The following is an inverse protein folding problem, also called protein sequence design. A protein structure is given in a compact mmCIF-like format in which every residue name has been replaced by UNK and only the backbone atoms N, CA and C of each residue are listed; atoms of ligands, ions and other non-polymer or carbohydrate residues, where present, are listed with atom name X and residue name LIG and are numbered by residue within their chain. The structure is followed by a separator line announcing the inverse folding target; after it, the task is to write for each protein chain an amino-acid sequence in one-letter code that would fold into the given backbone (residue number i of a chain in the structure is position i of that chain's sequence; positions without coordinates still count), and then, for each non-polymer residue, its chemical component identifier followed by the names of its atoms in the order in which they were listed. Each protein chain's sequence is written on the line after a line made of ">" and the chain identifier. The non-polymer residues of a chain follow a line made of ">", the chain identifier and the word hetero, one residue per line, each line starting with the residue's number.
data_IF_615991990738
#
_entry.id   IF_615991990738
#
_cell.length_a   1.000
_cell.length_b   1.000
_cell.length_c   1.000
_cell.angle_alpha   90.00
_cell.angle_beta   90.00
_cell.angle_gamma   90.00
#
_symmetry.space_group_name_H-M   'P 1'
#
loop_
_entity.id
_entity.type
_entity.pdbx_description
1 polymer ?
#
# COMPACT_ATOMS: atom_id res chain seq x y z
N UNK A 1 -108.48 -20.00 12.37
CA UNK A 1 -107.50 -19.55 12.21
C UNK A 1 -106.39 -19.00 12.97
N UNK A 2 -106.75 -18.36 14.17
CA UNK A 2 -105.13 -18.75 15.53
C UNK A 2 -104.31 -19.67 15.84
N UNK A 3 -104.58 -20.88 15.44
CA UNK A 3 -103.94 -21.68 16.30
C UNK A 3 -102.91 -21.96 14.62
N UNK A 4 -102.77 -21.66 13.17
CA UNK A 4 -102.03 -21.67 12.67
C UNK A 4 -101.19 -21.02 11.94
N UNK A 5 -101.56 -19.08 12.66
CA UNK A 5 -100.82 -18.51 12.93
C UNK A 5 -99.39 -18.53 14.07
N UNK A 6 -100.25 -19.45 15.42
CA UNK A 6 -99.09 -19.47 16.06
C UNK A 6 -97.90 -20.70 15.97
N UNK A 7 -98.34 -21.20 15.04
CA UNK A 7 -97.28 -22.85 14.28
C UNK A 7 -96.61 -22.40 13.16
N UNK A 8 -96.64 -21.05 12.69
CA UNK A 8 -95.83 -20.74 11.69
C UNK A 8 -95.05 -19.70 12.92
N UNK A 9 -95.04 -19.14 13.67
CA UNK A 9 -94.25 -17.93 14.18
C UNK A 9 -93.50 -18.86 14.95
N UNK A 10 -94.08 -20.31 15.64
CA UNK A 10 -93.01 -20.93 16.74
C UNK A 10 -92.04 -21.46 15.37
N UNK A 11 -92.21 -21.93 14.16
CA UNK A 11 -91.48 -22.72 13.21
C UNK A 11 -90.43 -22.01 12.98
N UNK A 12 -90.44 -20.65 12.53
CA UNK A 12 -89.78 -19.30 11.99
C UNK A 12 -88.87 -19.04 13.07
N UNK A 13 -89.39 -18.86 14.72
CA UNK A 13 -88.32 -19.12 15.56
C UNK A 13 -87.50 -20.09 16.02
N UNK A 14 -87.76 -21.42 15.62
CA UNK A 14 -87.19 -22.25 15.62
C UNK A 14 -85.84 -22.60 14.83
N UNK A 15 -86.37 -22.22 13.33
CA UNK A 15 -85.14 -21.94 12.59
C UNK A 15 -83.90 -20.85 12.66
N UNK A 16 -84.64 -19.80 13.34
CA UNK A 16 -83.77 -18.64 13.47
C UNK A 16 -82.82 -19.12 14.85
N UNK A 17 -83.16 -19.95 15.44
CA UNK A 17 -82.25 -20.74 16.71
C UNK A 17 -81.21 -21.57 16.14
N UNK A 18 -82.01 -22.49 15.36
CA UNK A 18 -81.00 -23.27 14.84
C UNK A 18 -80.32 -22.47 14.04
N UNK A 19 -80.19 -21.71 13.56
CA UNK A 19 -79.29 -21.22 12.89
C UNK A 19 -78.11 -20.10 13.31
N UNK A 20 -78.81 -19.98 14.57
CA UNK A 20 -77.64 -19.02 15.07
C UNK A 20 -76.78 -20.00 16.35
N UNK A 21 -77.67 -21.11 16.81
CA UNK A 21 -76.68 -22.07 17.31
C UNK A 21 -75.23 -22.65 15.94
N UNK A 22 -75.53 -23.11 14.70
CA UNK A 22 -74.88 -23.35 13.87
C UNK A 22 -73.43 -21.88 13.85
N UNK A 23 -74.05 -21.01 14.16
CA UNK A 23 -73.35 -19.59 14.09
C UNK A 23 -72.51 -19.58 14.98
N UNK A 24 -72.76 -20.21 16.40
CA UNK A 24 -72.14 -20.66 17.62
C UNK A 24 -71.15 -21.58 17.08
N UNK A 25 -71.10 -22.88 16.80
CA UNK A 25 -70.40 -23.52 16.57
C UNK A 25 -69.29 -23.26 15.15
N UNK A 26 -69.57 -22.29 14.38
CA UNK A 26 -69.03 -22.04 13.57
C UNK A 26 -67.38 -21.03 14.20
N UNK A 27 -68.16 -20.32 15.42
CA UNK A 27 -67.13 -19.70 15.83
C UNK A 27 -66.42 -19.66 16.69
N UNK A 28 -66.92 -21.17 17.56
CA UNK A 28 -66.61 -22.17 18.80
C UNK A 28 -65.01 -22.78 17.49
N UNK A 29 -65.47 -23.06 16.69
CA UNK A 29 -64.43 -23.43 15.73
C UNK A 29 -63.13 -22.84 15.33
N UNK A 30 -63.74 -21.68 15.06
CA UNK A 30 -62.59 -20.95 14.57
C UNK A 30 -61.70 -20.22 15.69
N UNK A 31 -62.22 -20.53 16.82
CA UNK A 31 -61.81 -19.63 18.16
C UNK A 31 -60.72 -21.07 18.46
N UNK A 32 -60.78 -22.27 18.34
CA UNK A 32 -60.02 -23.24 18.79
C UNK A 32 -58.90 -23.59 17.59
N UNK A 33 -59.33 -23.20 16.50
CA UNK A 33 -58.17 -23.18 15.42
C UNK A 33 -57.19 -22.06 15.79
N UNK A 34 -57.87 -20.89 16.15
CA UNK A 34 -56.57 -19.31 16.43
C UNK A 34 -56.13 -20.11 18.11
N UNK A 35 -56.52 -21.03 18.69
CA UNK A 35 -55.94 -20.90 20.29
C UNK A 35 -55.19 -22.52 19.69
N UNK A 36 -55.18 -22.86 19.08
CA UNK A 36 -54.19 -24.18 18.42
C UNK A 36 -52.80 -23.41 17.80
N UNK A 37 -53.06 -22.67 16.69
CA UNK A 37 -51.88 -21.86 15.90
C UNK A 37 -51.01 -21.03 16.67
N UNK A 38 -52.05 -20.10 18.19
CA UNK A 38 -51.25 -19.69 19.40
C UNK A 38 -50.52 -20.15 20.02
N UNK A 39 -50.76 -21.03 20.31
CA UNK A 39 -49.81 -22.68 20.68
C UNK A 39 -48.92 -22.81 20.26
N UNK A 40 -49.17 -22.93 18.71
CA UNK A 40 -47.72 -23.42 18.43
C UNK A 40 -46.73 -22.31 18.31
N UNK A 41 -47.26 -21.18 17.99
CA UNK A 41 -46.21 -20.09 18.00
C UNK A 41 -45.55 -20.26 19.48
N UNK A 42 -46.66 -19.76 20.32
CA UNK A 42 -45.97 -19.59 22.14
C UNK A 42 -44.69 -20.97 22.08
N UNK A 43 -44.87 -21.98 21.15
CA UNK A 43 -43.95 -22.74 21.57
C UNK A 43 -42.65 -22.95 20.89
N UNK A 44 -42.61 -22.24 19.44
CA UNK A 44 -41.77 -21.76 18.79
C UNK A 44 -41.20 -20.64 19.54
N UNK A 45 -41.50 -19.44 19.80
CA UNK A 45 -40.59 -18.49 20.32
C UNK A 45 -39.93 -19.10 22.14
N UNK A 46 -40.55 -20.26 22.33
CA UNK A 46 -39.43 -20.53 23.41
C UNK A 46 -38.38 -21.62 22.84
N UNK A 47 -38.76 -22.35 22.06
CA UNK A 47 -37.82 -22.62 21.34
C UNK A 47 -36.72 -22.04 20.92
N UNK A 48 -36.99 -21.05 20.15
CA UNK A 48 -36.24 -19.20 19.85
C UNK A 48 -35.34 -19.38 21.01
N UNK A 49 -36.04 -19.12 21.80
CA UNK A 49 -35.80 -18.07 23.13
C UNK A 49 -34.48 -18.79 24.30
N UNK A 50 -34.68 -20.03 24.29
CA UNK A 50 -33.83 -21.41 24.66
C UNK A 50 -32.10 -21.38 23.54
N UNK A 51 -32.50 -21.09 22.39
CA UNK A 51 -31.53 -21.51 21.31
C UNK A 51 -30.31 -20.06 21.39
N UNK A 52 -31.01 -19.18 21.25
CA UNK A 52 -30.12 -18.02 21.98
C UNK A 52 -29.69 -18.12 23.08
N UNK A 53 -30.58 -18.35 24.31
CA UNK A 53 -29.50 -18.52 25.22
C UNK A 53 -28.00 -19.34 25.56
N UNK A 54 -28.49 -20.74 24.33
CA UNK A 54 -27.38 -21.36 24.38
C UNK A 54 -26.55 -20.59 23.74
N UNK A 55 -26.57 -19.37 22.10
CA UNK A 55 -26.15 -19.23 21.73
C UNK A 55 -25.36 -17.85 22.35
N UNK A 56 -25.90 -17.34 23.04
CA UNK A 56 -24.98 -16.57 24.10
C UNK A 56 -23.76 -17.46 25.36
N UNK A 57 -24.39 -18.75 25.70
CA UNK A 57 -23.33 -18.82 26.23
C UNK A 57 -22.56 -19.70 26.07
N UNK A 58 -22.62 -20.46 24.65
CA UNK A 58 -21.41 -20.60 23.66
C UNK A 58 -20.34 -19.03 23.37
N UNK A 59 -20.74 -17.92 23.32
CA UNK A 59 -20.09 -16.82 23.00
C UNK A 59 -19.43 -16.38 24.10
N UNK A 60 -20.02 -16.17 25.14
CA UNK A 60 -18.89 -16.15 27.10
C UNK A 60 -17.97 -17.20 26.82
N UNK A 61 -18.33 -18.46 26.74
CA UNK A 61 -17.62 -19.55 27.01
C UNK A 61 -16.59 -19.13 25.67
N UNK A 62 -16.61 -18.56 24.60
CA UNK A 62 -15.14 -18.48 23.62
C UNK A 62 -14.46 -17.31 23.90
N UNK A 63 -15.36 -16.33 24.69
CA UNK A 63 -14.30 -15.10 24.84
C UNK A 63 -13.55 -15.04 26.31
N UNK A 64 -14.49 -16.25 26.96
CA UNK A 64 -13.42 -16.42 28.66
C UNK A 64 -12.17 -17.45 27.62
N UNK A 65 -12.23 -18.45 26.92
CA UNK A 65 -11.04 -19.02 26.09
C UNK A 65 -9.75 -18.18 25.35
N UNK A 66 -10.68 -17.41 24.64
CA UNK A 66 -9.65 -16.20 23.77
C UNK A 66 -9.31 -15.21 25.28
N UNK A 67 -9.62 -14.66 25.96
CA UNK A 67 -9.08 -13.92 26.86
C UNK A 67 -7.94 -14.02 27.60
N UNK A 68 -8.11 -15.77 28.25
CA UNK A 68 -7.08 -16.83 28.87
C UNK A 68 -5.60 -16.52 27.77
N UNK A 69 -5.74 -16.73 26.73
CA UNK A 69 -4.62 -16.89 25.58
C UNK A 69 -4.22 -15.44 25.65
N UNK A 70 -5.35 -14.39 25.37
CA UNK A 70 -4.04 -13.11 25.31
C UNK A 70 -3.55 -12.82 26.63
N UNK A 71 -3.93 -13.48 27.33
CA UNK A 71 -3.16 -13.54 28.81
C UNK A 71 -2.17 -14.18 29.10
N UNK A 72 -2.01 -15.51 28.82
CA UNK A 72 -0.32 -15.98 28.42
C UNK A 72 0.12 -15.38 27.28
N UNK A 73 -0.25 -14.70 25.97
CA UNK A 73 0.63 -14.42 24.97
C UNK A 73 1.13 -12.67 25.90
N UNK A 74 0.18 -12.13 26.66
CA UNK A 74 0.74 -10.70 27.04
C UNK A 74 1.94 -11.33 27.85
N UNK A 75 1.86 -12.42 28.33
CA UNK A 75 3.06 -12.86 29.55
C UNK A 75 4.50 -12.96 28.23
N UNK A 76 3.70 -13.68 27.30
CA UNK A 76 5.14 -13.97 27.24
C UNK A 76 6.03 -12.70 26.32
N UNK A 77 4.96 -11.69 25.44
CA UNK A 77 5.58 -10.18 24.88
C UNK A 77 6.35 -9.92 26.07
N UNK A 78 6.07 -9.40 27.13
CA UNK A 78 6.59 -8.81 28.37
C UNK A 78 8.04 -9.52 28.50
N UNK A 79 7.87 -10.84 28.26
CA UNK A 79 9.29 -11.80 28.60
C UNK A 79 10.61 -11.18 27.36
N UNK A 80 9.79 -11.24 25.97
CA UNK A 80 10.35 -10.86 25.08
C UNK A 80 10.81 -9.40 25.09
N UNK A 81 10.41 -8.24 25.80
CA UNK A 81 10.61 -6.93 25.87
C UNK A 81 11.65 -7.15 26.95
N UNK A 82 11.51 -7.89 27.65
CA UNK A 82 12.73 -7.77 28.71
C UNK A 82 13.92 -8.50 28.07
N UNK A 83 13.78 -9.34 27.28
CA UNK A 83 14.85 -10.08 26.83
C UNK A 83 15.61 -9.03 25.82
N UNK A 84 14.81 -8.07 24.77
CA UNK A 84 14.93 -6.92 24.17
C UNK A 84 15.53 -6.08 25.14
N UNK A 85 15.56 -5.67 25.56
CA UNK A 85 16.09 -4.37 26.03
C UNK A 85 17.45 -4.54 27.28
N UNK A 86 17.36 -6.38 27.58
CA UNK A 86 18.92 -6.58 27.98
C UNK A 86 19.93 -6.75 27.03
N UNK A 87 19.52 -6.96 25.44
CA UNK A 87 20.45 -6.97 24.01
C UNK A 87 20.50 -5.80 24.48
N UNK A 88 19.47 -4.36 23.89
CA UNK A 88 19.63 -3.52 23.55
C UNK A 88 21.22 -2.66 24.80
N UNK A 89 20.96 -3.01 25.50
CA UNK A 89 22.21 -2.55 26.89
C UNK A 89 23.83 -3.07 26.75
N UNK A 90 23.57 -4.42 26.26
CA UNK A 90 24.69 -5.26 26.24
C UNK A 90 25.33 -4.56 24.99
N UNK A 91 24.56 -4.82 23.61
CA UNK A 91 25.37 -4.04 22.24
C UNK A 91 25.35 -2.54 22.75
N UNK A 92 24.59 -1.72 23.47
CA UNK A 92 25.22 -0.45 23.70
C UNK A 92 26.24 -0.41 24.45
N UNK A 93 26.71 -1.06 25.21
CA UNK A 93 28.02 -1.26 26.23
C UNK A 93 29.20 -1.80 24.99
N UNK A 94 29.01 -2.52 23.62
CA UNK A 94 30.13 -2.98 23.21
C UNK A 94 30.18 -2.26 22.13
N UNK A 95 29.64 -1.19 21.49
CA UNK A 95 29.54 -0.25 20.97
C UNK A 95 30.04 0.76 21.57
N UNK A 96 29.90 1.18 22.99
CA UNK A 96 30.79 2.06 23.68
C UNK A 96 32.43 2.02 23.52
N UNK A 97 32.50 0.52 24.11
CA UNK A 97 33.61 -0.16 24.40
C UNK A 97 34.45 0.14 23.31
N UNK A 98 34.28 -0.43 21.64
CA UNK A 98 34.67 -0.39 20.16
C UNK A 98 34.51 1.38 19.88
N UNK A 99 34.16 2.17 20.21
CA UNK A 99 34.18 3.52 20.33
C UNK A 99 35.22 3.99 20.97
N UNK A 100 35.55 3.98 22.47
CA UNK A 100 36.82 3.57 23.04
C UNK A 100 38.03 3.33 22.37
N UNK A 101 38.06 2.02 22.34
CA UNK A 101 39.27 0.94 21.23
C UNK A 101 39.50 2.33 20.24
N UNK A 102 38.64 2.68 19.46
CA UNK A 102 38.65 3.69 18.25
C UNK A 102 39.36 5.07 18.29
N UNK A 103 39.25 5.68 18.96
CA UNK A 103 39.38 6.57 19.85
C UNK A 103 41.05 6.52 20.32
N UNK A 104 41.23 5.78 20.78
CA UNK A 104 42.78 5.36 21.43
C UNK A 104 43.64 5.26 20.32
N UNK A 105 43.44 4.60 19.27
CA UNK A 105 44.18 3.98 18.18
C UNK A 105 44.10 5.12 17.35
N UNK A 106 43.30 6.37 17.45
CA UNK A 106 43.48 7.60 16.71
C UNK A 106 43.95 8.27 17.28
N UNK A 107 44.06 8.50 18.41
CA UNK A 107 45.30 9.61 19.17
C UNK A 107 46.53 8.62 18.94
N UNK A 108 46.66 7.82 19.11
CA UNK A 108 47.87 6.93 18.71
C UNK A 108 48.57 7.26 17.81
N UNK A 109 47.55 7.17 16.28
CA UNK A 109 48.08 7.80 15.12
C UNK A 109 48.46 9.41 14.74
N UNK A 110 47.97 9.71 15.59
CA UNK A 110 47.64 11.73 15.68
C UNK A 110 49.54 11.90 15.98
N UNK A 111 49.85 10.67 16.89
CA UNK A 111 51.06 11.39 17.52
C UNK A 111 51.70 10.59 16.72
N UNK A 112 51.52 9.53 16.06
CA UNK A 112 52.91 9.31 15.01
C UNK A 112 53.05 10.06 14.00
N UNK A 113 51.60 11.19 13.56
CA UNK A 113 51.69 12.09 12.58
C UNK A 113 52.68 13.23 12.87
N UNK A 114 52.56 13.65 14.34
CA UNK A 114 53.15 15.00 14.91
C UNK A 114 54.65 15.08 14.73
N UNK A 115 55.24 13.30 15.04
CA UNK A 115 56.40 12.86 14.99
C UNK A 115 57.17 12.85 13.89
N UNK A 116 56.52 12.43 12.45
CA UNK A 116 56.26 12.58 11.22
C UNK A 116 56.34 13.47 10.50
N UNK A 117 55.98 14.71 11.16
CA UNK A 117 55.47 16.11 10.36
C UNK A 117 56.75 16.51 11.15
N UNK A 118 57.15 16.95 12.28
CA UNK A 118 58.33 17.02 12.89
C UNK A 118 59.82 16.90 12.47
N UNK A 119 59.50 15.47 11.34
CA UNK A 119 61.05 14.52 10.71
C UNK A 119 61.14 15.59 9.37
N UNK A 120 59.27 15.48 8.86
CA UNK A 120 59.33 16.45 7.39
C UNK A 120 59.67 17.73 7.30
N UNK A 121 59.43 18.55 8.95
CA UNK A 121 60.05 19.66 8.73
C UNK A 121 61.27 19.97 9.37
N UNK A 122 62.19 18.93 9.71
CA UNK A 122 63.28 19.38 10.37
C UNK A 122 64.28 18.89 8.48
N UNK A 123 63.76 17.58 7.66
CA UNK A 123 64.23 17.46 6.39
C UNK A 123 63.99 18.97 5.30
N UNK A 124 62.86 19.23 5.09
CA UNK A 124 62.27 20.48 4.68
C UNK A 124 63.72 21.66 4.88
N UNK A 125 63.65 22.06 6.24
CA UNK A 125 64.44 23.08 6.46
C UNK A 125 66.40 22.55 5.98
N UNK A 126 66.77 21.45 6.21
CA UNK A 126 67.89 21.11 5.34
C UNK A 126 68.22 21.04 4.25
N UNK A 127 66.97 21.19 3.39
CA UNK A 127 66.69 20.48 1.80
C UNK A 127 67.08 22.46 1.31
N UNK A 128 66.19 23.68 2.29
CA UNK A 128 66.03 24.81 1.95
C UNK A 128 67.46 25.34 2.54
N UNK A 129 68.44 25.02 3.19
CA UNK A 129 69.91 25.53 3.92
C UNK A 129 70.59 24.61 2.33
N UNK A 130 70.50 23.46 1.49
CA UNK A 130 70.86 22.96 0.48
C UNK A 130 71.08 23.85 -0.45
N UNK A 131 69.42 24.72 -0.85
CA UNK A 131 69.26 25.17 -2.04
C UNK A 131 69.49 26.37 -1.95
N UNK A 132 69.91 26.94 -0.81
CA UNK A 132 70.57 28.27 -0.43
C UNK A 132 71.65 28.87 -0.42
N UNK A 133 72.51 26.88 -0.69
CA UNK A 133 73.88 27.26 -0.94
C UNK A 133 74.07 27.31 -2.53
N UNK A 134 73.56 25.94 -3.13
CA UNK A 134 73.12 26.10 -4.27
C UNK A 134 72.55 27.06 -5.64
N UNK A 135 72.07 28.06 -4.95
CA UNK A 135 71.66 29.61 -4.98
C UNK A 135 72.97 31.13 -4.69
N UNK A 136 73.80 30.49 -3.55
CA UNK A 136 74.98 31.01 -3.91
C UNK A 136 76.32 30.63 -4.70
N UNK A 137 75.92 29.97 -4.79
CA UNK A 137 76.76 28.96 -6.11
C UNK A 137 76.64 29.24 -7.79
N UNK A 138 75.37 29.40 -7.54
CA UNK A 138 74.96 29.71 -9.23
C UNK A 138 74.41 30.96 -9.40
N UNK A 139 74.66 32.21 -8.55
CA UNK A 139 75.30 33.48 -9.60
C UNK A 139 75.61 34.40 -10.54
N UNK A 140 76.12 33.54 -11.01
CA UNK A 140 76.90 34.21 -12.66
C UNK A 140 75.85 33.78 -13.51
N UNK A 141 75.40 34.43 -14.40
CA UNK A 141 75.59 34.34 -16.30
C UNK A 141 73.74 34.50 -16.33
N UNK A 142 73.76 35.41 -17.58
CA UNK A 142 72.36 35.82 -18.07
C UNK A 142 70.89 35.26 -18.85
N UNK A 143 70.35 35.77 -18.34
CA UNK A 143 69.58 35.71 -19.84
C UNK A 143 68.51 34.32 -19.51
N UNK A 144 67.18 34.99 -20.00
CA UNK A 144 65.92 34.40 -20.80
C UNK A 144 64.66 33.49 -20.96
N UNK A 145 63.66 34.01 -20.95
CA UNK A 145 62.40 33.60 -21.77
C UNK A 145 61.78 32.50 -21.81
N UNK A 146 60.32 32.10 -21.76
CA UNK A 146 59.59 31.03 -21.88
C UNK A 146 58.44 30.58 -20.85
N UNK A 147 57.67 30.91 -20.48
CA UNK A 147 56.26 30.51 -21.35
C UNK A 147 55.71 29.36 -20.95
N UNK A 148 54.98 29.34 -19.91
CA UNK A 148 53.70 27.44 -20.03
C UNK A 148 52.26 28.23 -19.45
N UNK A 149 51.66 28.28 -19.87
CA UNK A 149 51.13 26.53 -20.62
C UNK A 149 49.90 26.41 -19.68
N UNK A 150 48.96 27.20 -19.67
CA UNK A 150 47.65 27.11 -18.46
C UNK A 150 46.78 26.57 -19.43
N UNK A 151 46.50 25.40 -19.18
CA UNK A 151 45.37 24.50 -19.58
C UNK A 151 43.94 25.16 -18.90
N UNK A 152 43.69 25.71 -19.41
CA UNK A 152 41.85 26.46 -19.57
C UNK A 152 41.25 25.15 -19.31
N UNK A 153 40.06 24.97 -18.49
CA UNK A 153 39.22 23.54 -18.65
C UNK A 153 37.83 24.58 -19.29
N UNK A 154 37.81 24.06 -20.47
CA UNK A 154 36.67 24.85 -21.53
C UNK A 154 35.15 24.20 -20.70
N UNK A 155 34.73 25.53 -19.99
CA UNK A 155 33.14 25.74 -19.90
C UNK A 155 32.57 25.65 -20.76
N UNK A 156 32.25 24.87 -21.54
CA UNK A 156 31.48 24.61 -22.39
C UNK A 156 29.90 24.82 -21.97
N UNK A 157 29.16 26.09 -22.06
CA UNK A 157 27.54 26.56 -22.10
C UNK A 157 26.97 25.40 -22.37
N UNK A 158 26.32 24.57 -21.61
CA UNK A 158 24.90 24.00 -21.59
C UNK A 158 24.10 24.30 -21.28
N UNK A 159 23.39 25.17 -21.61
CA UNK A 159 21.84 25.21 -21.71
C UNK A 159 21.61 24.26 -20.59
N UNK A 160 21.08 24.16 -19.54
CA UNK A 160 20.64 23.45 -18.26
C UNK A 160 19.48 22.79 -18.91
N UNK A 161 19.95 21.48 -19.52
CA UNK A 161 18.55 20.24 -19.30
C UNK A 161 18.40 19.81 -18.40
N UNK A 162 17.35 19.59 -17.25
CA UNK A 162 17.10 18.87 -16.48
C UNK A 162 17.46 17.69 -16.47
N UNK A 163 18.48 17.52 -16.05
CA UNK A 163 19.19 16.00 -16.14
C UNK A 163 18.10 14.85 -15.00
N UNK A 164 17.80 14.40 -15.41
CA UNK A 164 17.06 13.29 -14.67
C UNK A 164 17.99 12.96 -13.63
N UNK A 165 17.35 12.71 -12.05
CA UNK A 165 17.69 12.50 -11.05
C UNK A 165 17.26 11.65 -9.91
N UNK A 166 18.17 10.86 -9.54
CA UNK A 166 18.01 9.63 -8.40
C UNK A 166 17.67 10.13 -7.31
N UNK A 167 17.62 9.15 -6.17
CA UNK A 167 17.29 9.77 -5.14
C UNK A 167 18.30 9.03 -4.32
N UNK A 168 19.24 9.67 -3.20
CA UNK A 168 19.66 8.75 -2.63
C UNK A 168 19.34 8.16 -1.52
N UNK A 169 20.37 7.37 -0.91
CA UNK A 169 19.69 5.68 -0.03
C UNK A 169 20.06 6.66 1.21
N UNK A 170 19.58 6.95 1.88
CA UNK A 170 19.19 6.97 3.91
C UNK A 170 19.41 6.30 4.62
N UNK A 171 19.87 5.04 4.45
CA UNK A 171 19.91 3.65 5.20
C UNK A 171 18.88 2.96 4.71
N UNK A 172 18.37 2.36 3.89
CA UNK A 172 17.58 0.99 3.76
C UNK A 172 16.51 2.13 3.39
N UNK A 173 16.38 3.16 2.31
CA UNK A 173 15.27 3.89 2.10
C UNK A 173 15.56 3.37 0.95
N UNK A 174 15.46 2.10 0.17
CA UNK A 174 15.26 1.96 -1.25
C UNK A 174 13.78 1.63 -1.58
N UNK A 175 12.76 1.47 -0.58
CA UNK A 175 11.24 1.41 -0.75
C UNK A 175 10.47 2.88 -0.69
N UNK A 176 11.38 3.53 -0.35
CA UNK A 176 10.85 4.86 -0.96
C UNK A 176 11.17 5.49 -1.89
N UNK A 177 12.55 5.26 -2.52
CA UNK A 177 13.05 5.85 -3.45
C UNK A 177 12.58 5.37 -4.81
N UNK A 178 12.05 3.73 -4.52
CA UNK A 178 11.12 3.24 -5.66
C UNK A 178 10.25 3.94 -6.11
N UNK A 179 9.06 3.65 -4.97
CA UNK A 179 7.59 4.71 -4.64
C UNK A 179 7.37 5.86 -5.39
N UNK A 180 8.69 6.72 -4.76
CA UNK A 180 8.23 7.83 -4.97
C UNK A 180 8.88 8.31 -7.00
N UNK A 181 9.96 7.64 -7.53
CA UNK A 181 10.12 8.01 -8.40
C UNK A 181 8.78 7.04 -9.31
N UNK A 182 7.89 6.05 -9.20
CA UNK A 182 7.29 5.31 -9.82
C UNK A 182 6.03 6.89 -9.91
N UNK A 183 5.91 7.30 -8.55
CA UNK A 183 4.73 8.34 -8.88
C UNK A 183 4.68 9.71 -9.57
N UNK A 184 6.06 9.85 -9.27
CA UNK A 184 6.79 11.32 -10.36
C UNK A 184 6.65 10.99 -11.92
N UNK A 185 6.63 9.07 -12.64
CA UNK A 185 6.19 9.31 -13.53
C UNK A 185 4.84 9.34 -14.07
N UNK A 186 4.17 9.59 -13.04
CA UNK A 186 2.81 10.20 -13.31
C UNK A 186 2.94 11.64 -13.69
N UNK A 187 2.97 11.93 -14.38
CA UNK A 187 2.24 13.58 -15.93
C UNK A 187 1.79 14.11 -14.49
N UNK A 188 0.29 13.20 -14.80
CA UNK A 188 -1.28 14.31 -14.20
C UNK A 188 -0.88 14.75 -12.66
N UNK A 189 -0.10 13.40 -11.77
CA UNK A 189 0.12 13.89 -10.51
C UNK A 189 1.84 14.62 -10.51
N UNK A 190 2.30 14.50 -11.42
CA UNK A 190 3.56 15.11 -11.08
C UNK A 190 3.31 16.85 -11.26
N UNK A 191 2.36 17.06 -12.48
CA UNK A 191 2.36 18.33 -12.27
C UNK A 191 1.38 19.07 -11.73
N UNK A 192 0.02 18.46 -11.28
CA UNK A 192 -0.47 18.89 -9.95
C UNK A 192 0.07 19.35 -8.72
N UNK A 193 1.15 18.22 -8.67
CA UNK A 193 2.35 18.34 -7.44
C UNK A 193 3.12 19.89 -7.48
N UNK A 194 3.80 19.83 -8.50
CA UNK A 194 4.72 20.62 -8.82
C UNK A 194 4.36 21.80 -9.23
N UNK A 195 3.34 22.18 -9.74
CA UNK A 195 2.23 23.71 -9.78
C UNK A 195 1.66 24.31 -8.56
N UNK A 196 1.64 23.24 -7.30
CA UNK A 196 1.09 23.90 -6.12
C UNK A 196 -0.51 24.14 -6.58
N UNK A 197 -1.05 22.76 -7.18
CA UNK A 197 -2.19 23.55 -7.68
C UNK A 197 -3.10 22.58 -6.02
N UNK A 198 -2.54 21.93 -5.80
CA UNK A 198 -3.16 21.16 -4.42
C UNK A 198 -3.39 22.25 -3.24
N UNK A 199 -2.58 23.29 -3.07
CA UNK A 199 -2.41 24.17 -1.89
C UNK A 199 -3.87 24.47 -1.47
N UNK A 200 -4.73 24.71 -2.50
CA UNK A 200 -6.16 25.45 -2.03
C UNK A 200 -7.04 24.18 -1.90
N UNK A 201 -6.69 22.78 -2.08
CA UNK A 201 -7.33 21.83 -1.36
C UNK A 201 -7.05 21.03 -0.20
N UNK A 202 -6.26 21.46 0.36
CA UNK A 202 -5.49 21.26 1.50
C UNK A 202 -6.40 21.05 2.67
N UNK A 203 -6.82 19.81 3.31
CA UNK A 203 -7.53 19.97 4.59
C UNK A 203 -6.79 19.61 5.79
N UNK A 204 -7.06 20.65 6.42
CA UNK A 204 -6.19 21.32 7.79
C UNK A 204 -6.93 20.46 8.89
N UNK A 205 -8.06 19.55 8.35
CA UNK A 205 -8.41 19.38 9.49
C UNK A 205 -7.87 17.32 9.72
N UNK A 206 -7.28 16.93 8.66
CA UNK A 206 -6.53 15.51 7.99
C UNK A 206 -5.54 15.26 9.86
N UNK A 207 -5.54 14.53 9.60
CA UNK A 207 -4.49 13.76 10.94
C UNK A 207 -3.02 14.72 10.49
N UNK A 208 -2.92 14.37 9.36
CA UNK A 208 -1.82 14.58 8.59
C UNK A 208 -1.57 16.17 8.67
N UNK A 209 -2.76 17.13 8.51
CA UNK A 209 -2.72 18.42 8.55
C UNK A 209 -1.91 19.03 7.17
N UNK A 210 -1.99 18.07 6.43
CA UNK A 210 -1.19 18.70 4.35
C UNK A 210 -0.16 18.32 4.74
N UNK A 211 0.88 18.08 6.32
CA UNK A 211 2.26 17.32 5.98
C UNK A 211 2.76 16.84 4.63
N UNK A 212 1.74 15.62 4.23
CA UNK A 212 2.54 14.52 3.63
C UNK A 212 2.37 15.32 2.12
N UNK A 213 1.27 15.65 1.69
CA UNK A 213 1.26 16.31 0.82
C UNK A 213 2.34 17.41 0.27
N UNK A 214 2.90 18.15 0.96
CA UNK A 214 3.48 19.33 1.13
C UNK A 214 4.90 18.67 0.67
N UNK A 215 5.29 17.42 1.52
CA UNK A 215 6.60 16.57 1.71
C UNK A 215 6.87 16.62 0.06
N UNK A 216 6.05 15.35 -0.21
CA UNK A 216 5.86 14.91 -1.65
C UNK A 216 5.84 16.11 -2.47
N UNK A 217 5.37 17.01 -2.59
CA UNK A 217 5.62 17.82 -3.69
C UNK A 217 7.21 18.92 -3.17
N UNK A 218 7.31 19.08 -2.44
CA UNK A 218 8.75 19.20 -2.32
C UNK A 218 9.52 18.71 -2.78
N UNK A 219 9.81 17.11 -2.85
CA UNK A 219 10.51 16.45 -3.57
C UNK A 219 10.14 16.20 -4.65
N UNK A 220 9.04 16.48 -5.76
CA UNK A 220 8.97 16.34 -6.82
C UNK A 220 9.49 17.55 -7.41
N UNK A 221 9.48 18.71 -6.70
CA UNK A 221 9.76 20.41 -7.34
C UNK A 221 11.46 19.73 -7.32
N UNK A 222 12.31 19.14 -6.51
CA UNK A 222 13.73 19.11 -6.46
C UNK A 222 13.80 17.78 -7.72
N UNK A 223 13.27 16.85 -7.72
CA UNK A 223 13.36 16.22 -8.87
C UNK A 223 13.57 17.14 -10.23
N UNK A 224 12.55 17.89 -9.95
CA UNK A 224 12.40 18.79 -11.08
C UNK A 224 13.09 20.00 -11.61
N UNK A 225 14.30 19.99 -10.39
CA UNK A 225 15.57 21.27 -10.39
C UNK A 225 16.42 21.16 -10.83
N UNK A 226 16.45 18.96 -10.13
CA UNK A 226 18.02 18.74 -10.20
C UNK A 226 19.05 18.70 -9.36
N UNK A 227 18.28 19.55 -8.56
CA UNK A 227 19.28 20.56 -7.43
C UNK A 227 19.94 19.25 -6.04
N UNK A 228 20.71 18.38 -6.51
CA UNK A 228 21.22 16.65 -5.46
C UNK A 228 21.31 17.30 -4.10
N UNK A 229 22.03 18.62 -3.78
CA UNK A 229 21.31 19.09 -2.23
C UNK A 229 20.15 18.86 -1.67
N UNK A 230 19.38 19.56 -2.67
CA UNK A 230 18.29 19.74 -2.08
C UNK A 230 17.12 18.88 -2.56
N UNK A 231 17.94 17.73 -3.51
CA UNK A 231 16.46 16.83 -2.96
C UNK A 231 17.36 15.91 -1.81
N UNK A 232 18.32 15.61 -1.64
CA UNK A 232 18.79 15.10 -0.19
C UNK A 232 18.12 15.17 0.96
N UNK A 233 17.77 16.78 1.05
CA UNK A 233 17.18 17.37 2.04
C UNK A 233 15.67 17.14 2.46
N UNK A 234 14.99 17.60 0.66
CA UNK A 234 13.83 16.98 0.67
C UNK A 234 13.07 15.38 0.90
N UNK A 235 14.17 15.34 0.69
CA UNK A 235 13.79 12.84 0.86
C UNK A 235 13.70 12.76 2.27
N UNK A 236 14.92 13.64 2.87
CA UNK A 236 14.74 13.28 4.51
C UNK A 236 13.67 13.92 5.19
N UNK A 237 13.29 14.90 4.91
CA UNK A 237 12.26 15.82 5.12
C UNK A 237 10.94 14.76 4.84
N UNK A 238 10.99 14.02 4.22
CA UNK A 238 9.63 13.25 3.61
C UNK A 238 9.90 12.08 4.58
N UNK A 239 10.82 11.35 4.67
CA UNK A 239 11.28 10.30 5.37
C UNK A 239 10.55 10.40 6.86
N UNK A 240 11.33 11.79 7.58
CA UNK A 240 10.98 12.11 8.95
C UNK A 240 9.48 12.24 8.81
N UNK A 241 8.23 12.28 8.14
CA UNK A 241 6.98 12.83 8.13
C UNK A 241 6.22 11.87 8.01
N UNK A 242 7.03 10.59 6.99
CA UNK A 242 6.77 9.00 7.54
C UNK A 242 6.73 8.48 8.55
N UNK A 243 7.70 8.56 9.16
CA UNK A 243 8.01 7.96 10.38
C UNK A 243 7.13 8.67 12.20
N UNK A 244 6.89 9.36 11.17
CA UNK A 244 5.77 10.52 12.30
C UNK A 244 4.71 9.61 12.14
N UNK A 245 4.33 9.62 11.47
CA UNK A 245 2.95 9.43 10.97
C UNK A 245 2.57 7.67 11.62
N UNK A 246 3.84 6.83 11.30
CA UNK A 246 3.26 5.53 11.77
C UNK A 246 4.62 4.56 12.07
N UNK A 247 4.56 4.34 13.14
CA UNK A 247 5.40 3.66 13.97
C UNK A 247 6.57 3.03 13.15
N UNK A 248 5.94 1.86 12.72
CA UNK A 248 6.33 0.77 11.80
C UNK A 248 7.29 1.22 11.68
N UNK A 249 7.51 2.28 10.57
CA UNK A 249 8.15 3.11 9.21
C UNK A 249 9.70 3.47 9.95
N UNK A 250 9.68 3.59 11.66
CA UNK A 250 10.91 4.43 12.59
C UNK A 250 12.34 3.42 12.32
N UNK A 251 12.91 4.41 12.09
CA UNK A 251 14.62 4.21 12.07
C UNK A 251 15.13 3.71 10.69
N UNK A 252 15.60 2.48 10.10
CA UNK A 252 16.19 2.14 9.31
C UNK A 252 16.04 0.80 8.94
N UNK A 253 15.37 0.25 9.27
CA UNK A 253 14.62 -1.25 8.86
C UNK A 253 14.09 -1.04 7.53
N UNK A 254 14.10 -2.23 6.37
CA UNK A 254 13.78 -2.32 5.39
C UNK A 254 11.81 -2.75 5.58
N UNK A 255 11.33 -1.91 4.41
CA UNK A 255 9.61 -2.14 4.84
C UNK A 255 9.42 -2.45 3.13
N UNK A 256 8.19 -3.29 3.20
CA UNK A 256 7.20 -3.36 1.96
C UNK A 256 7.17 -1.65 1.28
N UNK A 257 7.35 -1.78 -0.07
CA UNK A 257 7.04 -0.79 -1.21
C UNK A 257 5.28 -0.87 -0.95
N UNK A 258 4.87 -1.73 -1.54
CA UNK A 258 3.24 -1.83 -1.24
C UNK A 258 3.02 -1.40 0.14
N UNK A 259 3.23 -1.25 1.15
CA UNK A 259 2.96 -1.16 2.32
C UNK A 259 2.63 0.61 2.57
N UNK A 260 4.15 0.92 1.90
CA UNK A 260 4.46 2.68 2.10
C UNK A 260 3.29 3.12 0.93
N UNK A 261 3.23 2.32 -0.51
CA UNK A 261 2.28 3.03 -1.45
C UNK A 261 1.36 3.08 -0.96
N UNK A 262 0.34 1.85 -0.14
CA UNK A 262 -0.69 2.18 0.32
C UNK A 262 -0.90 3.41 1.11
N UNK A 263 -0.37 3.46 2.12
CA UNK A 263 -0.52 4.06 3.28
C UNK A 263 -0.20 5.74 2.70
N UNK A 264 1.16 5.58 1.44
CA UNK A 264 1.15 7.12 1.36
C UNK A 264 -0.22 7.39 0.46
N UNK A 265 -0.62 6.89 -0.35
CA UNK A 265 -2.22 7.17 -1.14
C UNK A 265 -3.10 7.33 -0.68
N UNK A 266 -3.53 6.57 0.88
CA UNK A 266 -4.06 7.26 1.49
C UNK A 266 -4.21 8.32 2.77
N UNK A 267 -2.72 8.62 2.64
CA UNK A 267 -2.59 10.12 3.78
C UNK A 267 -2.52 11.10 2.66
N UNK A 268 -2.27 10.89 1.30
CA UNK A 268 -2.63 12.12 0.44
C UNK A 268 -3.71 12.21 0.05
N UNK A 269 -4.94 11.40 -0.20
CA UNK A 269 -6.00 11.33 -0.07
C UNK A 269 -6.76 12.25 1.17
N UNK A 270 -6.43 11.64 2.48
CA UNK A 270 -6.83 12.14 3.29
C UNK A 270 -6.65 13.70 3.58
N UNK A 271 -5.45 14.27 3.22
CA UNK A 271 -4.88 15.83 2.88
C UNK A 271 -5.43 16.57 2.18
N UNK A 272 -6.00 15.57 0.79
CA UNK A 272 -6.41 16.72 -0.50
C UNK A 272 -7.98 16.16 -0.63
N UNK A 273 -8.98 15.63 0.92
CA UNK A 273 -10.69 15.75 0.66
C UNK A 273 -10.80 16.40 0.79
N UNK A 274 -12.03 17.27 0.34
CA UNK A 274 -12.71 17.78 0.52
C UNK A 274 -13.73 17.97 1.88
N UNK A 275 -14.28 18.43 2.93
CA UNK A 275 -14.99 18.21 3.65
C UNK A 275 -16.98 17.64 3.13
N UNK A 276 -16.61 18.23 2.19
CA UNK A 276 -17.97 18.05 1.67
C UNK A 276 -18.14 17.20 0.25
N UNK A 277 -16.93 16.14 0.32
CA UNK A 277 -16.71 15.78 -1.11
C UNK A 277 -15.60 14.60 -0.97
N UNK A 278 -16.33 13.41 -0.85
CA UNK A 278 -15.58 11.94 -0.15
C UNK A 278 -14.53 12.05 -1.72
N UNK A 279 -14.08 12.74 -2.55
CA UNK A 279 -13.71 12.79 -3.57
C UNK A 279 -12.32 13.69 -3.83
N UNK A 280 -11.05 12.89 -4.22
CA UNK A 280 -9.71 14.05 -4.41
C UNK A 280 -9.05 13.91 -5.25
N UNK A 281 -8.04 14.45 -6.04
CA UNK A 281 -7.48 13.60 -6.94
C UNK A 281 -6.72 12.20 -6.70
N UNK A 282 -6.51 12.01 -6.00
CA UNK A 282 -5.72 10.67 -5.96
C UNK A 282 -6.85 9.80 -5.73
N UNK A 283 -7.75 9.63 -5.37
CA UNK A 283 -9.52 9.01 -5.78
C UNK A 283 -9.60 8.94 -7.11
N UNK A 284 -9.67 10.24 -7.92
CA UNK A 284 -9.75 10.26 -9.31
C UNK A 284 -8.96 9.60 -9.85
N UNK A 285 -8.13 9.26 -9.43
CA UNK A 285 -6.97 9.02 -10.22
C UNK A 285 -6.30 7.45 -10.03
N UNK A 286 -6.78 6.95 -8.92
CA UNK A 286 -6.23 5.94 -8.16
C UNK A 286 -7.31 4.84 -8.18
N UNK A 287 -8.31 5.36 -7.77
CA UNK A 287 -9.35 4.50 -7.19
C UNK A 287 -10.16 3.26 -7.96
N UNK A 288 -10.21 2.26 -7.80
CA UNK A 288 -10.81 1.19 -8.66
C UNK A 288 -12.37 1.10 -7.98
N UNK A 289 -13.56 1.07 -8.40
CA UNK A 289 -14.60 0.61 -7.84
C UNK A 289 -14.84 -1.03 -8.00
N UNK A 290 -15.37 -1.58 -7.30
CA UNK A 290 -15.69 -3.14 -7.55
C UNK A 290 -17.23 -3.26 -7.12
N UNK A 291 -17.51 -4.00 -7.61
CA UNK A 291 -19.30 -4.88 -6.90
C UNK A 291 -19.11 -6.03 -6.46
N UNK A 292 -19.22 -6.46 -5.42
CA UNK A 292 -19.54 -7.44 -4.48
C UNK A 292 -20.74 -7.92 -4.65
N UNK A 293 -21.26 -9.52 -5.17
CA UNK A 293 -22.27 -9.73 -5.27
C UNK A 293 -22.25 -11.34 -4.92
N UNK A 294 -23.24 -12.05 -3.68
CA UNK A 294 -23.37 -12.39 -2.77
C UNK A 294 -24.89 -12.96 -2.60
N UNK A 295 -24.67 -14.57 -4.04
CA UNK A 295 -25.83 -15.20 -4.35
C UNK A 295 -26.29 -16.44 -3.83
N UNK A 296 -26.97 -16.68 -2.81
CA UNK A 296 -27.89 -17.86 -2.77
C UNK A 296 -27.66 -18.75 -3.52
N UNK A 297 -26.58 -20.18 -3.09
CA UNK A 297 -26.84 -21.26 -4.12
C UNK A 297 -27.92 -22.10 -4.20
N UNK A 298 -28.75 -22.26 -3.10
CA UNK A 298 -30.23 -23.15 -2.97
C UNK A 298 -31.16 -22.31 -3.73
N UNK A 299 -31.71 -20.43 -3.74
CA UNK A 299 -32.56 -20.11 -4.13
C UNK A 299 -32.21 -19.49 -5.34
N UNK A 300 -31.00 -19.26 -5.85
CA UNK A 300 -30.33 -18.22 -6.64
C UNK A 300 -30.29 -16.92 -6.76
N UNK A 301 -31.28 -16.36 -5.36
CA UNK A 301 -31.52 -14.88 -5.43
C UNK A 301 -29.91 -14.12 -4.30
N UNK A 302 -30.06 -13.01 -5.06
CA UNK A 302 -28.64 -12.16 -4.48
C UNK A 302 -29.22 -11.76 -3.17
N UNK A 303 -28.16 -12.51 -2.23
CA UNK A 303 -28.62 -11.83 -0.76
C UNK A 303 -28.32 -10.56 -0.54
N UNK A 304 -26.74 -10.50 -1.00
CA UNK A 304 -26.18 -9.09 -0.77
C UNK A 304 -25.57 -8.35 -1.99
N UNK A 305 -25.24 -6.98 -1.81
CA UNK A 305 -24.72 -6.32 -3.19
C UNK A 305 -23.91 -5.29 -2.62
N UNK A 306 -22.73 -5.41 -2.29
CA UNK A 306 -21.53 -3.93 -1.56
C UNK A 306 -20.70 -3.46 -2.82
N UNK A 307 -20.66 -2.55 -2.56
CA UNK A 307 -19.49 -1.40 -3.39
C UNK A 307 -18.51 -1.04 -2.88
N UNK A 308 -17.13 -1.73 -2.88
CA UNK A 308 -15.78 -1.12 -2.67
C UNK A 308 -15.10 -0.49 -3.10
N UNK A 309 -13.86 0.06 -2.58
CA UNK A 309 -13.32 1.03 -3.65
C UNK A 309 -11.65 0.89 -2.84
N UNK A 310 -11.21 0.38 -3.51
CA UNK A 310 -9.10 0.02 -3.96
C UNK A 310 -8.72 1.42 -4.37
N UNK A 311 -7.19 1.24 -3.87
CA UNK A 311 -6.37 2.51 -5.32
C UNK A 311 -5.25 1.48 -5.72
N UNK A 312 -5.37 0.04 -5.14
CA UNK A 312 -4.35 -0.68 -5.87
C UNK A 312 -5.65 -2.17 -6.17
N UNK A 313 -4.51 -3.25 -6.89
CA UNK A 313 -5.36 -4.38 -7.66
C UNK A 313 -4.17 -5.36 -7.27
N UNK A 314 -4.00 -5.79 -5.60
CA UNK A 314 -3.66 -7.37 -5.73
C UNK A 314 -3.61 -8.68 -5.71
N UNK A 315 -2.84 -9.18 -6.40
CA UNK A 315 -2.94 -10.72 -7.43
C UNK A 315 -1.87 -11.58 -6.81
N UNK A 316 -2.43 -12.41 -6.56
CA UNK A 316 -1.66 -13.67 -5.73
C UNK A 316 -0.89 -14.38 -6.72
N UNK A 317 0.56 -14.60 -6.68
CA UNK A 317 1.07 -14.82 -7.51
C UNK A 317 2.03 -15.91 -7.16
N UNK A 318 1.61 -17.35 -7.85
CA UNK A 318 1.33 -18.78 -7.71
C UNK A 318 3.07 -19.01 -8.07
N UNK A 319 3.21 -21.00 -7.03
CA UNK A 319 4.72 -21.32 -7.64
C UNK A 319 4.58 -21.35 -9.16
N UNK A 320 5.81 -21.72 -9.74
CA UNK A 320 5.88 -22.01 -11.12
C UNK A 320 6.98 -21.25 -11.89
N UNK A 321 7.35 -21.16 -13.20
CA UNK A 321 8.46 -20.55 -13.82
C UNK A 321 8.02 -19.72 -14.51
N UNK A 322 7.05 -19.81 -14.84
CA UNK A 322 6.18 -18.22 -15.49
C UNK A 322 4.71 -18.22 -15.48
N UNK A 323 3.80 -17.00 -15.12
CA UNK A 323 2.57 -17.00 -15.34
C UNK A 323 2.31 -15.63 -16.10
N UNK A 324 1.07 -15.92 -16.73
CA UNK A 324 0.43 -14.61 -17.75
C UNK A 324 -0.25 -14.02 -16.79
N UNK A 325 -0.28 -12.31 -16.73
CA UNK A 325 -1.14 -11.39 -15.69
C UNK A 325 -2.42 -11.90 -15.96
N UNK A 326 -2.80 -11.86 -17.75
CA UNK A 326 -4.32 -12.64 -17.54
C UNK A 326 -4.79 -13.45 -16.91
N UNK A 327 -4.02 -14.39 -16.92
CA UNK A 327 -4.24 -15.84 -15.55
C UNK A 327 -4.23 -15.39 -14.35
N UNK A 328 -3.65 -14.11 -13.93
CA UNK A 328 -3.84 -13.81 -12.37
C UNK A 328 -4.54 -13.04 -12.13
N UNK A 329 -5.58 -12.16 -13.28
CA UNK A 329 -6.51 -11.79 -13.47
C UNK A 329 -7.36 -12.47 -13.33
N UNK A 330 -7.74 -13.64 -13.87
CA UNK A 330 -8.66 -14.38 -14.00
C UNK A 330 -8.76 -15.11 -12.83
N UNK A 331 -7.92 -15.96 -12.26
CA UNK A 331 -7.92 -16.23 -10.59
C UNK A 331 -8.54 -15.29 -9.48
N UNK A 332 -7.97 -14.14 -9.45
CA UNK A 332 -8.39 -13.17 -8.81
C UNK A 332 -9.96 -12.66 -9.05
N UNK A 333 -10.55 -12.79 -9.92
CA UNK A 333 -12.10 -12.39 -10.27
C UNK A 333 -13.02 -13.59 -10.81
N UNK A 334 -12.31 -14.64 -9.82
CA UNK A 334 -13.08 -16.46 -10.43
C UNK A 334 -13.96 -16.07 -9.35
N UNK A 335 -15.15 -17.05 -9.22
CA UNK A 335 -16.07 -17.14 -8.75
C UNK A 335 -15.79 -17.94 -7.37
N UNK A 336 -16.11 -17.67 -6.60
CA UNK A 336 -15.79 -18.37 -4.86
C UNK A 336 -16.61 -18.82 -3.95
N UNK A 337 -16.63 -19.61 -3.53
CA UNK A 337 -18.18 -20.16 -2.56
C UNK A 337 -17.69 -19.63 -1.12
N UNK A 338 -18.58 -19.00 -0.61
CA UNK A 338 -18.10 -18.63 1.05
C UNK A 338 -19.37 -18.77 2.12
N UNK A 339 -19.50 -19.03 3.21
CA UNK A 339 -20.10 -19.58 4.10
C UNK A 339 -20.80 -18.19 4.32
N UNK A 340 -22.17 -18.47 4.08
CA UNK A 340 -23.07 -16.78 4.40
C UNK A 340 -24.32 -16.98 4.82
N UNK A 341 -25.00 -16.32 6.11
CA UNK A 341 -26.15 -16.18 6.50
C UNK A 341 -27.34 -16.01 5.14
N UNK A 342 -28.52 -16.57 4.83
CA UNK A 342 -29.38 -16.34 3.83
C UNK A 342 -30.59 -16.59 4.37
N UNK A 343 -30.99 -15.10 4.48
CA UNK A 343 -32.15 -14.24 5.32
C UNK A 343 -33.49 -15.12 4.20
N UNK A 344 -33.74 -15.37 2.48
CA UNK A 344 -34.53 -16.24 2.88
C UNK A 344 -34.90 -17.34 2.49
N UNK A 345 -33.48 -18.03 3.11
CA UNK A 345 -33.78 -19.91 3.56
C UNK A 345 -33.65 -19.93 5.32
N UNK A 346 -33.19 -18.32 5.74
CA UNK A 346 -33.01 -18.75 7.24
C UNK A 346 -32.17 -19.39 7.77
N UNK A 347 -31.06 -19.85 7.05
CA UNK A 347 -30.21 -20.71 7.48
C UNK A 347 -28.55 -19.91 6.69
N UNK A 348 -27.44 -20.70 7.24
CA UNK A 348 -26.24 -20.44 6.89
C UNK A 348 -25.98 -21.23 5.44
N UNK A 349 -25.88 -21.15 4.50
CA UNK A 349 -25.42 -21.71 3.47
C UNK A 349 -23.85 -21.58 2.33
N UNK A 350 -23.43 -22.28 1.80
CA UNK A 350 -22.37 -22.26 0.80
C UNK A 350 -22.78 -21.55 -0.31
N UNK A 351 -23.00 -19.60 -0.63
CA UNK A 351 -23.48 -19.03 -1.15
C UNK A 351 -21.85 -18.84 -2.36
N UNK A 352 -22.56 -18.56 -3.64
CA UNK A 352 -21.14 -17.47 -4.66
C UNK A 352 -21.27 -16.24 -4.53
N UNK A 353 -19.90 -16.45 -4.40
CA UNK A 353 -19.54 -14.59 -4.07
C UNK A 353 -19.22 -14.45 -5.49
N UNK A 354 -18.93 -13.50 -6.38
CA UNK A 354 -18.84 -12.64 -7.31
C UNK A 354 -18.30 -11.35 -7.67
N UNK A 355 -17.28 -11.15 -7.94
CA UNK A 355 -16.61 -9.94 -7.63
C UNK A 355 -16.36 -9.32 -9.03
N UNK A 356 -17.05 -7.86 -9.51
CA UNK A 356 -16.99 -7.14 -10.93
C UNK A 356 -16.86 -5.91 -10.56
N UNK A 357 -15.31 -5.21 -11.74
CA UNK A 357 -15.05 -4.19 -11.74
C UNK A 357 -16.46 -3.10 -12.31
N UNK A 358 -16.68 -2.29 -11.57
CA UNK A 358 -17.60 -1.25 -11.99
C UNK A 358 -16.94 -0.13 -12.31
N UNK A 359 -16.20 0.11 -11.99
CA UNK A 359 -15.18 1.74 -12.36
C UNK A 359 -13.72 1.09 -12.68
N UNK A 360 -12.90 1.59 -13.55
CA UNK A 360 -11.22 1.89 -13.62
C UNK A 360 -10.90 3.03 -13.69
N UNK A 361 -9.38 3.36 -12.45
CA UNK A 361 -9.01 4.34 -12.35
C UNK A 361 -7.88 4.92 -14.02
N UNK A 362 -8.24 6.53 -14.30
CA UNK A 362 -6.74 5.90 -15.25
C UNK A 362 -5.33 5.78 -15.06
N UNK A 363 -5.34 5.66 -13.57
CA UNK A 363 -3.90 5.11 -13.43
C UNK A 363 -3.88 3.73 -12.69
N UNK A 364 -4.05 2.57 -12.64
CA UNK A 364 -4.22 1.14 -11.94
C UNK A 364 -2.58 0.98 -11.72
N UNK A 365 -2.64 0.58 -10.20
CA UNK A 365 -1.59 0.04 -9.12
C UNK A 365 -1.95 -1.38 -9.51
N UNK A 366 -1.06 -2.37 -9.92
CA UNK A 366 -1.16 -4.09 -9.93
C UNK A 366 0.01 -4.21 -8.91
N UNK A 367 -0.16 -4.88 -7.61
CA UNK A 367 0.99 -5.47 -6.50
C UNK A 367 0.31 -6.99 -6.96
N UNK A 368 1.89 -7.27 -7.40
CA UNK A 368 2.28 -8.97 -7.11
C UNK A 368 3.05 -9.25 -5.70
N UNK A 369 1.28 -10.25 -5.11
CA UNK A 369 1.67 -10.57 -3.83
C UNK A 369 2.80 -12.10 -4.39
N UNK A 370 3.64 -11.81 -3.63
CA UNK A 370 4.96 -13.06 -3.89
C UNK A 370 5.09 -13.66 -2.78
N UNK A 371 4.86 -13.14 -1.67
CA UNK A 371 4.93 -13.96 -0.25
C UNK A 371 4.05 -14.35 0.41
N UNK A 372 3.94 -15.68 0.89
CA UNK A 372 2.86 -16.74 1.14
C UNK A 372 3.09 -17.04 2.83
N UNK A 373 2.64 -17.06 3.70
CA UNK A 373 2.57 -18.27 4.64
C UNK A 373 3.17 -19.60 4.79
N UNK A 374 3.77 -19.68 4.03
CA UNK A 374 4.23 -20.71 3.27
C UNK A 374 6.33 -20.32 4.02
N UNK A 375 6.54 -19.22 3.72
CA UNK A 375 7.92 -19.43 4.06
C UNK A 375 8.71 -17.91 3.53
N UNK A 376 9.59 -17.23 4.29
CA UNK A 376 10.41 -16.32 4.56
C UNK A 376 11.11 -15.85 2.59
N UNK A 377 10.72 -17.14 1.62
CA UNK A 377 11.14 -16.74 0.17
C UNK A 377 10.40 -16.55 -0.38
N UNK A 378 10.38 -15.24 -1.05
CA UNK A 378 9.40 -14.98 -2.26
C UNK A 378 9.35 -15.82 -3.58
N UNK A 379 8.47 -15.83 -4.11
CA UNK A 379 8.09 -16.57 -5.33
C UNK A 379 9.05 -15.97 -6.28
N UNK A 380 9.82 -17.07 -6.77
CA UNK A 380 10.58 -16.30 -7.91
C UNK A 380 10.15 -16.78 -9.41
N UNK A 381 8.45 -16.90 -9.25
CA UNK A 381 8.01 -17.12 -10.55
C UNK A 381 7.93 -15.47 -11.51
N UNK A 382 8.36 -15.48 -12.26
CA UNK A 382 8.11 -14.45 -13.86
C UNK A 382 6.74 -14.24 -13.81
N UNK A 383 6.37 -13.14 -13.65
CA UNK A 383 4.97 -12.92 -14.05
C UNK A 383 5.05 -12.12 -15.82
N UNK A 384 4.79 -12.67 -16.81
CA UNK A 384 4.61 -12.47 -17.97
C UNK A 384 3.32 -11.16 -18.05
N UNK A 385 3.51 -9.83 -18.47
CA UNK A 385 2.77 -8.75 -18.53
C UNK A 385 3.02 -8.04 -20.15
N UNK A 386 1.95 -7.62 -20.37
CA UNK A 386 2.06 -6.76 -21.78
C UNK A 386 2.31 -5.53 -21.05
N UNK A 387 2.87 -4.91 -22.42
CA UNK A 387 3.49 -3.43 -22.62
C UNK A 387 2.65 -2.63 -22.62
N UNK A 388 1.57 -3.31 -23.61
CA UNK A 388 0.46 -1.68 -24.40
C UNK A 388 -0.75 -2.94 -24.60
N UNK A 389 -1.78 -2.52 -24.52
CA UNK A 389 -3.25 -2.53 -24.88
C UNK A 389 -3.46 -4.50 -23.55
N UNK A 390 -3.72 -4.16 -22.38
CA UNK A 390 -3.86 -4.11 -21.02
C UNK A 390 -5.77 -3.89 -20.91
N UNK A 391 -6.15 -4.99 -21.00
CA UNK A 391 -7.76 -5.03 -20.94
C UNK A 391 -8.43 -5.82 -19.90
N UNK A 392 -8.88 -5.05 -19.45
CA UNK A 392 -9.78 -5.76 -17.52
C UNK A 392 -11.50 -5.91 -18.50
N UNK A 393 -11.72 -5.92 -19.68
CA UNK A 393 -12.79 -5.85 -20.24
C UNK A 393 -13.80 -6.97 -19.40
N UNK A 394 -12.84 -8.19 -19.40
CA UNK A 394 -13.53 -9.42 -19.00
C UNK A 394 -14.22 -9.57 -17.83
N UNK A 395 -13.42 -8.50 -16.56
CA UNK A 395 -13.85 -8.93 -15.10
C UNK A 395 -14.76 -7.55 -14.94
N UNK A 396 -14.96 -6.87 -15.59
CA UNK A 396 -15.79 -5.61 -15.74
C UNK A 396 -17.32 -6.02 -15.46
N UNK A 397 -18.54 -5.05 -14.68
CA UNK A 397 -19.57 -5.29 -15.03
C UNK A 397 -20.38 -4.99 -16.31
N UNK A 398 -21.33 -5.93 -16.89
CA UNK A 398 -21.73 -5.75 -18.13
C UNK A 398 -22.86 -4.31 -18.28
N UNK A 399 -21.70 -3.38 -19.51
CA UNK A 399 -22.20 -2.49 -19.98
C UNK A 399 -21.33 -0.91 -19.50
N UNK A 400 -20.45 -1.39 -18.56
CA UNK A 400 -19.21 -0.58 -18.15
C UNK A 400 -18.09 -0.81 -19.53
N UNK A 401 -17.50 0.67 -20.20
CA UNK A 401 -16.78 0.67 -20.49
C UNK A 401 -15.54 0.30 -20.40
N UNK A 402 -14.45 -0.45 -21.14
CA UNK A 402 -13.23 -0.81 -20.79
C UNK A 402 -12.07 0.12 -21.51
N UNK A 403 -11.26 0.99 -20.74
CA UNK A 403 -10.19 1.34 -21.20
C UNK A 403 -9.10 0.40 -21.44
N UNK A 404 -8.33 0.52 -22.71
CA UNK A 404 -6.75 0.10 -22.64
C UNK A 404 -5.32 0.67 -21.75
N UNK A 405 -5.07 -0.35 -21.44
CA UNK A 405 -3.71 0.40 -20.74
C UNK A 405 -2.18 0.30 -21.14
N UNK A 406 -1.57 0.81 -21.19
CA UNK A 406 0.09 1.00 -21.57
C UNK A 406 0.74 0.92 -19.84
N UNK A 407 1.71 0.14 -19.77
CA UNK A 407 2.87 0.33 -18.68
C UNK A 407 3.64 1.33 -18.40
N UNK A 408 3.36 1.84 -17.72
CA UNK A 408 4.38 3.61 -17.31
C UNK A 408 5.52 3.47 -16.29
N UNK A 409 5.34 2.39 -15.67
CA UNK A 409 6.07 2.45 -14.32
C UNK A 409 6.29 0.78 -13.95
N UNK A 410 7.65 0.08 -13.18
CA UNK A 410 7.72 -1.18 -13.13
C UNK A 410 8.46 -1.06 -11.62
N UNK A 411 7.97 -1.19 -10.61
CA UNK A 411 8.97 -1.59 -9.31
C UNK A 411 9.44 -2.72 -9.06
N UNK A 412 10.74 -3.30 -9.31
CA UNK A 412 11.07 -4.66 -8.81
C UNK A 412 11.78 -4.64 -7.40
N UNK A 413 11.68 -5.67 -6.78
CA UNK A 413 12.16 -5.96 -5.71
C UNK A 413 13.56 -7.19 -5.90
N UNK A 414 14.48 -7.00 -5.26
CA UNK A 414 15.78 -8.20 -5.51
C UNK A 414 15.63 -8.43 -3.90
N UNK A 415 15.08 -9.51 -3.58
CA UNK A 415 15.52 -10.13 -2.18
C UNK A 415 14.28 -11.43 -1.33
N UNK A 416 14.53 -11.26 0.05
CA UNK A 416 13.79 -12.03 0.87
C UNK A 416 12.91 -11.24 0.83
N UNK A 417 11.66 -11.83 2.04
CA UNK A 417 10.89 -10.99 2.65
C UNK A 417 11.25 -9.89 3.23
N UNK A 418 12.34 -10.56 3.97
CA UNK A 418 13.15 -9.46 5.27
C UNK A 418 13.73 -8.57 5.18
N UNK A 419 14.68 -9.21 3.64
CA UNK A 419 15.73 -8.29 3.14
C UNK A 419 16.01 -8.16 1.88
N UNK A 420 16.01 -7.19 1.05
CA UNK A 420 16.35 -6.50 -0.44
C UNK A 420 16.41 -5.35 -1.22
N UNK A 421 16.32 -5.29 -1.53
CA UNK A 421 16.57 -3.91 -2.52
C UNK A 421 15.59 -3.75 -3.62
N UNK A 422 15.32 -2.27 -3.51
CA UNK A 422 14.27 -1.79 -4.40
C UNK A 422 14.26 -1.19 -5.37
N UNK A 423 13.80 -1.10 -6.76
CA UNK A 423 14.38 -0.72 -8.16
C UNK A 423 13.17 0.09 -8.84
N UNK A 424 12.98 0.84 -9.06
CA UNK A 424 11.98 1.17 -10.32
C UNK A 424 12.78 1.34 -11.34
N UNK A 425 11.83 1.26 -12.78
CA UNK A 425 11.55 1.83 -14.20
C UNK A 425 10.75 1.92 -14.42
N UNK A 426 11.03 3.66 -14.85
CA UNK A 426 9.76 4.36 -14.99
C UNK A 426 10.33 5.12 -16.42
N UNK A 427 8.79 5.33 -17.71
CA UNK A 427 8.87 5.61 -18.80
C UNK A 427 8.88 7.09 -18.23
N UNK A 428 9.91 8.29 -19.62
CA UNK A 428 9.96 9.56 -19.16
C UNK A 428 9.61 9.88 -20.70
N UNK A 429 8.60 11.16 -20.32
CA UNK A 429 7.99 11.50 -21.69
C UNK A 429 8.75 13.24 -21.45
N UNK A 430 10.14 13.64 -20.47
CA UNK A 430 10.13 14.77 -20.57
C UNK A 430 11.14 15.04 -21.81
N UNK A 431 10.74 15.97 -22.77
CA UNK A 431 11.66 17.24 -23.17
C UNK A 431 11.87 16.70 -25.25
N UNK A 432 10.58 15.65 -25.12
CA UNK A 432 10.37 14.96 -26.50
C UNK A 432 11.71 13.96 -26.65
N UNK A 433 12.17 13.52 -26.24
CA UNK A 433 12.83 11.66 -25.77
C UNK A 433 12.00 11.09 -24.51
N UNK A 434 10.68 10.23 -25.81
CA UNK A 434 10.02 9.43 -24.90
C UNK A 434 11.04 8.12 -24.37
N UNK A 435 11.15 7.54 -23.40
CA UNK A 435 12.41 6.96 -23.07
C UNK A 435 12.26 6.07 -21.73
N UNK A 436 12.45 4.64 -21.25
CA UNK A 436 12.59 4.27 -20.91
C UNK A 436 13.85 4.41 -19.67
N UNK A 437 13.91 4.25 -17.97
CA UNK A 437 14.87 4.72 -17.63
C UNK A 437 15.20 4.05 -16.21
N UNK A 438 15.82 3.64 -15.96
CA UNK A 438 16.32 2.32 -14.74
C UNK A 438 16.81 3.41 -13.55
N UNK A 439 15.99 3.44 -12.53
CA UNK A 439 16.64 4.18 -10.99
C UNK A 439 16.96 3.11 -9.86
N UNK A 440 17.89 3.07 -9.50
CA UNK A 440 18.56 2.51 -8.29
C UNK A 440 19.37 3.26 -7.69
N UNK A 441 18.75 3.58 -6.58
CA UNK A 441 18.79 5.22 -5.52
C UNK A 441 18.98 6.29 -5.91
N UNK A 442 20.48 6.95 -6.34
CA UNK A 442 20.91 7.82 -6.82
C UNK A 442 21.66 7.83 -8.16
N UNK A 443 21.50 6.69 -8.41
CA UNK A 443 21.97 5.97 -9.84
C UNK A 443 21.08 6.32 -11.30
N UNK A 444 20.70 6.45 -11.94
CA UNK A 444 20.03 6.45 -13.21
C UNK A 444 20.88 6.48 -14.40
N UNK A 445 20.07 5.27 -15.63
CA UNK A 445 20.31 4.73 -16.37
C UNK A 445 18.93 4.92 -17.33
N UNK A 446 19.23 4.72 -18.82
CA UNK A 446 18.76 4.22 -19.74
C UNK A 446 18.53 2.95 -19.97
N UNK A 447 16.85 2.32 -20.16
CA UNK A 447 16.84 0.84 -20.67
C UNK A 447 15.94 0.91 -21.49
N UNK A 448 15.92 -0.47 -22.29
CA UNK A 448 14.66 -0.79 -22.66
C UNK A 448 13.75 -1.67 -22.36
N UNK A 449 12.43 -1.42 -23.64
CA UNK A 449 11.73 -2.14 -22.86
C UNK A 449 11.36 -3.60 -22.52
N UNK A 450 12.06 -4.39 -23.67
CA UNK A 450 12.63 -5.78 -23.72
C UNK A 450 13.23 -5.96 -22.19
N UNK A 451 14.44 -5.55 -22.02
CA UNK A 451 14.50 -6.02 -20.78
C UNK A 451 13.30 -5.59 -19.16
N UNK A 452 12.46 -4.86 -19.59
CA UNK A 452 11.89 -4.79 -18.43
C UNK A 452 10.75 -6.00 -18.34
N UNK A 453 10.16 -6.16 -19.51
CA UNK A 453 9.30 -7.32 -19.47
C UNK A 453 9.53 -8.39 -19.42
N UNK A 454 11.44 -8.83 -19.58
CA UNK A 454 12.06 -10.15 -19.37
C UNK A 454 12.50 -9.90 -17.13
N UNK A 455 11.99 -9.48 -16.45
CA UNK A 455 12.02 -8.92 -14.92
C UNK A 455 11.15 -10.31 -14.20
N UNK A 456 11.84 -10.92 -14.13
CA UNK A 456 11.36 -12.38 -13.10
C UNK A 456 10.52 -11.58 -11.92
N UNK A 457 11.46 -10.83 -10.97
CA UNK A 457 10.76 -10.29 -10.15
C UNK A 457 10.24 -8.72 -10.29
N UNK A 458 9.24 -7.94 -10.73
CA UNK A 458 8.62 -7.03 -11.24
C UNK A 458 7.53 -7.66 -9.90
N UNK A 459 7.47 -6.39 -8.91
CA UNK A 459 5.91 -6.51 -7.63
C UNK A 459 5.46 -5.33 -8.01
N UNK A 460 5.51 -4.10 -8.53
CA UNK A 460 4.55 -3.51 -8.24
C UNK A 460 4.49 -3.06 -10.22
N UNK A 461 3.59 -3.19 -10.79
CA UNK A 461 3.19 -2.99 -12.33
C UNK A 461 2.10 -1.30 -12.33
N UNK A 462 2.57 -0.27 -12.69
CA UNK A 462 2.05 0.56 -12.76
C UNK A 462 1.54 1.38 -14.16
N UNK A 463 0.26 0.84 -14.14
CA UNK A 463 -0.57 1.05 -16.21
C UNK A 463 -0.95 2.68 -15.28
N UNK A 464 -1.52 3.45 -17.07
CA UNK A 464 -2.28 4.33 -17.81
C UNK A 464 -2.73 4.18 -18.88
N UNK A 465 -4.12 4.39 -18.47
CA UNK A 465 -4.84 4.63 -19.82
C UNK A 465 -4.41 5.17 -20.87
N UNK A 466 -4.69 4.40 -21.92
CA UNK A 466 -4.55 4.86 -23.30
C UNK A 466 -5.05 6.01 -23.70
N UNK A 467 -4.94 7.07 -24.33
CA UNK A 467 -5.24 8.11 -24.80
C UNK A 467 -6.56 8.40 -25.84
#
# INVERSE_FOLDING_TARGET
>A
YNHNKKKVTLVTFQEQLEAKERELEEREAQHQELEYSLREEVERLRTWKTQQQEQVHVREKLVSDLNKNVEEKSITIKDYERLISSLQTRHKQQVEELSNKLEAERQEREKEREVGDCEIALLTKQLEKAHQELRKSTATTQHSRGRSGSYKRDERDSSQVASLSGLPNLGNTCYINSIIQCLYSINTLRDYLTHDEFRKYINSKSEQKGKVVLAVAQVFKALSSGAVKDIFKKINSLKNVIEDLDEEFRGSHQHDAHDLLAGLLTWLHNDLVKLNDSSSIISKLFNIEHESVITCDKNKQVICCTKEVFSNLTLSVSEGNAQLLQDLLNKHYAQRKISWDCHFCGQEHLCNHDMKIVHLPPVLFIHLSRYSSQGPKGKKTQVLFPAEDLSLKEHMKLGSTSPCYEVCSVVRHKGTMTAGHYTAYCRSHRNGSDGWHFFDDDLVSSTDLDTILQLATAHILVYTQMK
#
